data_IF_506845274506
#
_entry.id   IF_506845274506
#
_cell.length_a   1.000
_cell.length_b   1.000
_cell.length_c   1.000
_cell.angle_alpha   90.00
_cell.angle_beta   90.00
_cell.angle_gamma   90.00
#
_symmetry.space_group_name_H-M   'P 1'
#
loop_
_entity.id
_entity.type
_entity.pdbx_description
1 polymer ?
#
# COMPACT_ATOMS: atom_id res chain seq x y z
N UNK A 1 -11.32 -5.48 16.38
CA UNK A 1 -10.57 -4.65 15.61
C UNK A 1 -10.81 -3.60 14.96
N UNK A 2 -9.96 -2.63 14.82
CA UNK A 2 -10.08 -1.88 13.96
C UNK A 2 -10.40 -1.99 12.81
N UNK A 3 -11.41 -1.34 11.58
CA UNK A 3 -11.53 -1.84 10.42
C UNK A 3 -10.45 -1.39 9.13
N UNK A 4 -10.09 -2.55 8.77
CA UNK A 4 -8.80 -1.75 7.47
C UNK A 4 -8.87 -0.84 6.58
N UNK A 5 -8.17 -0.08 6.15
CA UNK A 5 -8.27 0.53 5.26
C UNK A 5 -8.68 0.19 3.46
N UNK A 6 -9.36 0.72 2.55
CA UNK A 6 -9.59 0.22 1.62
C UNK A 6 -8.65 -1.02 0.67
N UNK A 7 -7.75 -0.19 0.55
CA UNK A 7 -6.14 -0.87 0.32
C UNK A 7 -5.59 -2.15 0.80
N UNK A 8 -6.05 -1.68 2.05
CA UNK A 8 -5.32 -2.86 3.19
C UNK A 8 -6.42 -4.61 3.31
N UNK A 9 -7.81 -4.35 2.48
CA UNK A 9 -8.74 -5.42 2.43
C UNK A 9 -7.85 -6.54 2.04
N UNK A 10 -7.38 -6.54 0.81
CA UNK A 10 -6.25 -7.67 0.39
C UNK A 10 -5.14 -7.65 0.77
N UNK A 11 -4.76 -7.45 2.09
CA UNK A 11 -3.20 -6.92 2.06
C UNK A 11 -2.48 -8.43 2.54
N UNK A 12 -3.12 -8.82 3.60
CA UNK A 12 -2.58 -10.49 3.68
C UNK A 12 -2.07 -11.43 2.61
N UNK A 13 -3.02 -11.30 1.82
CA UNK A 13 -2.24 -12.03 0.53
C UNK A 13 -1.41 -11.60 -0.17
N UNK A 14 -1.75 -10.19 -0.32
CA UNK A 14 -1.06 -9.63 -1.59
C UNK A 14 0.42 -9.46 -0.82
N UNK A 15 0.76 -9.28 0.53
CA UNK A 15 1.80 -9.02 1.25
C UNK A 15 2.84 -10.55 1.02
N UNK A 16 1.83 -11.49 0.94
CA UNK A 16 2.61 -13.00 0.84
C UNK A 16 2.73 -13.33 -0.65
N UNK A 17 2.20 -12.59 -1.62
CA UNK A 17 2.02 -13.10 -2.87
C UNK A 17 3.34 -12.08 -3.48
N UNK A 18 3.82 -10.60 -2.87
CA UNK A 18 4.31 -9.71 -3.80
C UNK A 18 5.82 -9.60 -2.43
N UNK A 19 5.46 -9.37 -1.30
CA UNK A 19 6.78 -8.88 -0.29
C UNK A 19 7.89 -10.28 -0.38
N UNK A 20 9.38 -9.85 -0.29
CA UNK A 20 10.23 -10.32 -0.26
C UNK A 20 10.19 -11.49 -1.23
N UNK A 21 10.40 -11.06 -2.32
CA UNK A 21 10.54 -11.47 -3.50
C UNK A 21 11.33 -10.64 -4.18
N UNK A 22 13.09 -11.36 -4.45
CA UNK A 22 14.05 -10.25 -4.63
C UNK A 22 14.30 -10.57 -6.18
N UNK A 23 14.05 -11.45 -6.73
CA UNK A 23 14.15 -12.08 -7.93
C UNK A 23 14.44 -11.57 -9.27
N UNK A 24 13.36 -10.19 -9.21
CA UNK A 24 13.15 -9.10 -9.98
C UNK A 24 13.94 -7.99 -10.03
N UNK A 25 15.03 -8.21 -9.52
CA UNK A 25 16.12 -7.26 -9.24
C UNK A 25 17.17 -7.90 -9.32
N UNK A 26 18.55 -7.26 -9.65
CA UNK A 26 19.62 -7.72 -9.36
C UNK A 26 20.73 -7.87 -8.38
N UNK A 27 20.35 -7.14 -7.89
CA UNK A 27 20.59 -6.58 -6.37
C UNK A 27 19.56 -5.70 -5.74
N UNK A 28 19.14 -5.98 -4.07
CA UNK A 28 18.39 -4.95 -3.37
C UNK A 28 19.07 -4.93 -2.14
N UNK A 29 19.22 -3.44 -1.63
CA UNK A 29 20.74 -3.14 -0.23
C UNK A 29 19.79 -2.04 0.52
N UNK A 30 18.95 -2.62 1.31
CA UNK A 30 18.33 -1.40 2.17
C UNK A 30 18.90 -1.90 3.52
N UNK A 31 19.05 -0.87 4.46
CA UNK A 31 19.68 -0.13 5.75
C UNK A 31 18.77 0.67 6.21
N UNK A 32 18.16 -0.23 7.53
CA UNK A 32 17.40 0.64 7.96
C UNK A 32 18.06 0.78 9.74
N UNK A 33 18.20 2.19 10.10
CA UNK A 33 18.83 2.54 11.76
C UNK A 33 17.77 3.33 12.51
N UNK A 34 17.47 3.20 13.34
CA UNK A 34 16.30 3.65 14.13
C UNK A 34 17.17 4.35 15.38
N UNK A 35 17.23 5.42 15.80
CA UNK A 35 17.77 6.28 16.92
C UNK A 35 17.22 6.68 17.92
N UNK A 36 17.49 6.38 19.12
CA UNK A 36 16.70 6.81 20.58
C UNK A 36 15.70 7.94 20.46
N UNK A 37 16.27 8.54 19.65
CA UNK A 37 15.28 10.44 19.90
C UNK A 37 14.47 10.27 18.51
N UNK A 38 13.43 9.40 18.16
CA UNK A 38 13.04 9.00 17.13
C UNK A 38 13.21 9.42 15.95
N UNK A 39 14.55 9.39 15.56
CA UNK A 39 14.74 9.32 13.91
C UNK A 39 15.32 8.06 13.92
N UNK A 40 15.04 8.17 12.42
CA UNK A 40 14.73 6.52 11.78
C UNK A 40 15.68 7.13 10.24
N UNK A 41 16.75 6.66 9.92
CA UNK A 41 17.17 6.36 8.73
C UNK A 41 16.67 5.54 7.81
N UNK A 42 16.32 5.39 6.59
CA UNK A 42 16.17 4.43 5.58
C UNK A 42 17.16 4.59 4.32
N UNK A 43 17.98 3.97 4.43
CA UNK A 43 18.72 3.78 2.89
C UNK A 43 18.53 2.54 1.79
N UNK A 44 17.92 2.47 1.08
CA UNK A 44 17.58 1.97 0.04
C UNK A 44 18.24 1.74 -1.44
N UNK A 45 18.85 0.75 -1.75
CA UNK A 45 19.58 0.49 -3.22
C UNK A 45 19.26 -0.37 -4.00
N UNK A 46 18.68 -0.13 -5.42
CA UNK A 46 18.31 -1.66 -6.20
C UNK A 46 19.14 -1.27 -7.51
N UNK A 47 19.67 -2.35 -7.87
CA UNK A 47 20.56 -2.65 -9.14
C UNK A 47 19.43 -3.87 -10.12
N UNK A 48 19.00 -3.07 -11.25
CA UNK A 48 17.90 -4.11 -12.18
C UNK A 48 19.26 -4.91 -12.79
N UNK A 49 18.75 -5.86 -13.30
CA UNK A 49 19.48 -6.96 -15.00
C UNK A 49 20.30 -6.52 -15.57
N UNK A 50 19.61 -4.76 -15.80
CA UNK A 50 20.02 -3.65 -17.19
C UNK A 50 21.37 -3.56 -16.39
N UNK A 51 22.15 -3.26 -15.65
CA UNK A 51 23.29 -2.55 -14.82
C UNK A 51 22.32 -1.15 -14.42
N UNK A 52 21.08 -0.83 -14.45
CA UNK A 52 20.46 0.58 -13.83
C UNK A 52 20.26 0.48 -12.44
N UNK A 53 21.43 1.42 -11.88
CA UNK A 53 21.04 1.74 -9.97
C UNK A 53 20.39 2.94 -10.00
N UNK A 54 19.39 2.54 -8.95
CA UNK A 54 18.62 3.70 -7.82
C UNK A 54 18.73 3.58 -6.89
N UNK A 55 18.66 4.99 -5.99
CA UNK A 55 18.74 5.07 -4.86
C UNK A 55 17.98 6.00 -3.97
N UNK A 56 17.87 5.36 -2.54
CA UNK A 56 16.85 6.59 -1.90
C UNK A 56 17.64 6.61 -0.44
N UNK A 57 17.26 8.15 -0.20
CA UNK A 57 17.45 8.00 1.25
C UNK A 57 16.25 8.76 1.99
N UNK A 58 15.72 8.38 3.11
CA UNK A 58 14.67 8.55 3.95
C UNK A 58 15.51 8.79 4.74
N UNK A 59 14.64 9.81 6.09
CA UNK A 59 15.00 10.37 6.82
C UNK A 59 13.65 10.61 7.63
N UNK A 60 13.10 9.94 8.75
CA UNK A 60 12.12 10.01 9.18
C UNK A 60 12.03 10.32 10.77
N UNK A 61 11.37 11.49 10.97
CA UNK A 61 11.31 12.32 12.79
C UNK A 61 10.18 12.06 12.87
N UNK A 62 9.78 11.62 13.99
CA UNK A 62 8.45 11.32 14.86
C UNK A 62 8.69 12.04 16.37
N UNK A 63 7.95 12.96 16.47
CA UNK A 63 7.46 13.63 17.56
C UNK A 63 6.08 12.83 18.14
N UNK A 64 6.44 11.88 19.38
CA UNK A 64 5.35 11.07 19.85
C UNK A 64 4.28 11.77 20.45
N UNK A 65 4.92 13.41 21.16
CA UNK A 65 4.40 13.35 22.00
C UNK A 65 3.11 14.27 21.66
N UNK A 66 3.49 14.93 20.05
CA UNK A 66 2.89 15.94 19.27
C UNK A 66 2.07 15.05 17.99
N UNK A 67 2.24 13.81 18.23
CA UNK A 67 1.41 13.06 17.45
C UNK A 67 2.29 13.26 15.30
N UNK A 68 3.15 14.17 15.98
CA UNK A 68 3.90 14.94 14.09
C UNK A 68 4.80 13.55 13.74
N UNK A 69 4.65 13.25 12.43
CA UNK A 69 6.02 12.68 11.74
C UNK A 69 6.23 13.35 10.57
N UNK A 70 7.26 13.90 10.11
CA UNK A 70 7.82 14.26 9.24
C UNK A 70 8.81 13.29 8.72
N UNK A 71 8.21 13.18 7.67
CA UNK A 71 9.75 11.88 6.58
C UNK A 71 10.54 12.86 5.24
N UNK A 72 11.42 12.69 5.17
CA UNK A 72 12.37 13.39 4.06
C UNK A 72 12.67 12.85 2.99
N UNK A 73 13.12 12.36 1.81
CA UNK A 73 13.25 11.78 1.33
C UNK A 73 13.95 11.93 -0.22
N UNK A 74 15.27 11.46 -0.28
CA UNK A 74 16.15 12.09 -1.63
C UNK A 74 16.05 10.62 -2.42
N UNK A 75 15.83 10.68 -3.75
CA UNK A 75 16.27 9.85 -4.57
C UNK A 75 17.64 10.50 -5.51
N UNK A 76 18.10 8.89 -6.41
CA UNK A 76 19.32 9.36 -7.33
C UNK A 76 18.50 10.06 -8.64
N UNK A 77 17.45 10.37 -8.66
CA UNK A 77 16.39 11.16 -9.91
C UNK A 77 16.47 12.41 -9.49
N UNK A 78 16.84 12.77 -8.01
CA UNK A 78 17.36 14.30 -7.76
C UNK A 78 15.46 14.49 -6.89
N UNK A 79 14.47 13.66 -7.02
CA UNK A 79 13.66 14.19 -6.71
C UNK A 79 13.39 13.99 -5.05
N UNK A 80 13.22 15.25 -4.14
CA UNK A 80 12.42 15.51 -2.95
C UNK A 80 11.20 15.58 -2.40
N UNK A 81 10.95 14.23 -1.57
CA UNK A 81 9.99 14.37 -1.16
C UNK A 81 9.65 14.79 0.58
N UNK A 82 9.03 15.93 0.45
CA UNK A 82 8.91 15.94 2.08
C UNK A 82 7.63 15.75 2.99
N UNK A 83 7.19 14.68 3.64
CA UNK A 83 5.77 14.17 4.09
C UNK A 83 5.71 14.38 4.96
N UNK A 84 4.80 15.06 5.61
CA UNK A 84 4.31 15.70 6.94
C UNK A 84 2.93 15.37 7.18
N UNK A 85 2.66 14.24 8.50
CA UNK A 85 1.87 13.10 8.52
C UNK A 85 1.31 13.86 10.42
N UNK A 86 0.48 14.61 10.58
CA UNK A 86 -0.21 14.68 12.09
C UNK A 86 -1.62 13.77 12.23
N UNK A 87 -1.11 12.84 13.31
CA UNK A 87 -1.91 11.75 13.90
C UNK A 87 -2.47 12.29 14.93
N UNK A 88 -4.16 11.92 15.29
CA UNK A 88 -4.59 11.96 16.60
C UNK A 88 -4.59 13.52 17.12
N UNK A 89 -3.95 14.72 16.49
CA UNK A 89 -4.03 15.65 16.99
C UNK A 89 -5.12 16.62 17.13
N UNK A 90 -6.02 16.37 16.14
CA UNK A 90 -7.53 17.01 15.65
C UNK A 90 -8.73 16.75 16.40
N UNK A 91 -8.66 15.22 16.18
CA UNK A 91 -9.29 13.96 16.78
C UNK A 91 -8.88 13.50 16.85
N UNK A 92 -9.53 11.87 17.62
CA UNK A 92 -8.87 10.38 17.92
C UNK A 92 -9.22 9.48 16.47
N UNK A 93 -8.26 9.09 15.71
CA UNK A 93 -8.29 8.41 14.32
C UNK A 93 -8.03 9.40 13.08
N UNK A 94 -8.57 10.78 13.57
CA UNK A 94 -8.13 11.71 12.07
C UNK A 94 -6.44 11.70 12.04
N UNK A 95 -6.07 11.41 10.76
CA UNK A 95 -4.43 11.51 10.43
C UNK A 95 -4.87 12.47 9.05
N UNK A 96 -4.10 13.54 9.31
CA UNK A 96 -3.62 14.37 8.22
C UNK A 96 -2.52 14.71 7.85
N UNK A 97 -2.19 14.09 6.41
CA UNK A 97 -0.80 13.97 5.67
C UNK A 97 -0.72 15.10 4.82
N UNK A 98 0.53 16.14 4.63
CA UNK A 98 0.74 16.48 3.59
C UNK A 98 1.87 15.88 2.81
N UNK A 99 2.16 15.59 1.32
CA UNK A 99 3.03 15.40 0.73
C UNK A 99 3.68 16.17 -0.44
N UNK A 100 4.82 16.39 -0.41
CA UNK A 100 5.20 17.67 -1.26
C UNK A 100 6.17 17.19 -1.87
N UNK A 101 6.34 17.19 -3.31
CA UNK A 101 7.55 16.65 -4.36
C UNK A 101 7.88 17.88 -5.10
N UNK A 102 9.09 17.44 -4.71
CA UNK A 102 9.89 18.65 -5.81
C UNK A 102 10.69 17.95 -6.38
N UNK A 103 11.00 18.30 -8.19
CA UNK A 103 12.10 18.33 -8.76
C UNK A 103 12.97 18.78 -9.60
N UNK A 104 13.95 19.20 -8.97
CA UNK A 104 14.90 20.61 -9.27
C UNK A 104 14.92 20.35 -10.71
N UNK A 105 15.92 19.09 -11.21
CA UNK A 105 15.82 19.10 -12.91
C UNK A 105 14.73 19.60 -14.11
N UNK A 106 13.10 19.60 -13.42
CA UNK A 106 12.20 19.74 -14.11
C UNK A 106 11.62 20.99 -13.64
N UNK A 107 11.82 21.52 -12.58
CA UNK A 107 10.79 22.24 -11.57
C UNK A 107 9.61 22.28 -11.34
N UNK A 108 9.40 20.44 -11.19
CA UNK A 108 8.10 20.32 -11.03
C UNK A 108 8.10 19.56 -10.14
N UNK A 109 6.79 20.19 -9.26
CA UNK A 109 6.57 20.37 -7.78
C UNK A 109 5.06 19.44 -7.74
N UNK A 110 4.81 19.04 -6.57
CA UNK A 110 3.65 18.21 -6.53
C UNK A 110 3.06 18.78 -5.32
N UNK A 111 2.00 18.54 -5.19
CA UNK A 111 1.11 18.76 -3.46
C UNK A 111 -0.18 17.80 -3.45
N UNK A 112 0.26 17.00 -2.67
CA UNK A 112 -0.88 16.06 -2.27
C UNK A 112 -1.43 16.09 -0.53
N UNK A 113 -2.57 16.05 -0.49
CA UNK A 113 -3.29 16.15 0.93
C UNK A 113 -4.18 15.23 1.14
N UNK A 114 -3.25 13.93 1.96
CA UNK A 114 -3.96 12.88 2.37
C UNK A 114 -5.10 13.04 3.63
N UNK A 115 -6.10 13.07 4.37
CA UNK A 115 -6.89 12.81 5.23
C UNK A 115 -7.07 11.17 5.22
N UNK A 116 -7.04 10.67 6.68
CA UNK A 116 -7.09 9.31 6.95
C UNK A 116 -8.18 9.61 8.26
N UNK A 117 -9.62 8.93 8.22
CA UNK A 117 -10.30 8.65 9.13
C UNK A 117 -10.89 7.45 9.67
N UNK A 118 -9.68 7.22 11.17
CA UNK A 118 -10.11 5.88 11.41
C UNK A 118 -11.19 5.64 12.69
N UNK A 119 -12.34 4.81 12.54
CA UNK A 119 -13.36 4.56 13.77
C UNK A 119 -13.04 2.86 13.78
N UNK A 120 -13.95 2.64 14.50
CA UNK A 120 -13.82 1.36 15.10
C UNK A 120 -14.67 0.46 14.17
N UNK A 121 -15.55 0.78 13.54
CA UNK A 121 -16.43 0.18 12.39
C UNK A 121 -16.46 0.90 11.14
N UNK A 122 -15.59 2.07 10.82
CA UNK A 122 -15.61 2.81 9.24
C UNK A 122 -14.07 3.44 9.86
N UNK A 123 -13.67 3.01 8.57
CA UNK A 123 -12.86 3.97 8.07
C UNK A 123 -12.58 4.31 6.38
N UNK A 124 -12.54 5.87 6.58
CA UNK A 124 -12.99 6.63 5.43
C UNK A 124 -11.29 7.12 4.65
N UNK A 125 -11.00 7.18 3.67
CA UNK A 125 -9.33 8.29 3.33
C UNK A 125 -10.31 9.20 2.38
N UNK A 126 -9.36 10.20 2.36
CA UNK A 126 -8.93 11.12 0.71
C UNK A 126 -8.24 11.70 0.28
N UNK A 127 -7.28 11.19 -0.91
CA UNK A 127 -6.63 11.88 -1.27
C UNK A 127 -6.83 12.69 -2.48
N UNK A 128 -5.46 13.95 -2.05
CA UNK A 128 -5.80 15.07 -3.42
C UNK A 128 -4.74 16.03 -4.11
N UNK A 129 -4.84 15.48 -5.32
CA UNK A 129 -3.37 15.86 -5.67
C UNK A 129 -3.78 17.40 -6.17
N UNK A 130 -3.23 18.57 -5.87
CA UNK A 130 -3.54 19.70 -6.11
C UNK A 130 -2.72 20.41 -7.33
N UNK A 131 -1.51 19.86 -7.71
CA UNK A 131 -0.62 20.32 -8.59
C UNK A 131 -0.71 19.71 -9.89
N UNK A 132 -0.90 18.40 -9.77
CA UNK A 132 -1.11 17.16 -11.08
C UNK A 132 -2.64 17.26 -11.20
N UNK A 133 -3.16 18.21 -12.16
CA UNK A 133 -4.20 18.26 -12.26
C UNK A 133 -5.36 18.04 -11.72
N UNK A 134 -5.97 18.59 -11.07
CA UNK A 134 -6.82 18.82 -9.80
C UNK A 134 -6.85 17.22 -9.60
N UNK A 135 -6.81 16.18 -9.08
CA UNK A 135 -7.41 14.86 -8.61
C UNK A 135 -7.88 14.25 -7.23
N UNK A 136 -9.11 14.01 -7.16
CA UNK A 136 -9.27 13.68 -5.34
C UNK A 136 -9.64 12.04 -5.81
N UNK A 137 -9.17 11.63 -5.18
CA UNK A 137 -9.29 10.38 -4.95
C UNK A 137 -9.82 9.64 -3.04
N UNK A 138 -11.58 9.54 -2.96
CA UNK A 138 -11.79 9.09 -1.61
C UNK A 138 -12.18 7.44 -1.70
N UNK A 139 -12.29 6.74 -0.82
CA UNK A 139 -12.24 5.60 0.05
C UNK A 139 -12.90 5.28 0.93
N UNK A 140 -13.68 4.30 1.10
CA UNK A 140 -14.47 4.61 2.57
C UNK A 140 -14.59 2.58 3.10
N UNK A 141 -14.56 2.28 4.08
CA UNK A 141 -14.64 0.79 4.26
C UNK A 141 -15.50 0.68 5.57
N UNK A 142 -16.93 0.21 5.51
CA UNK A 142 -16.86 -0.37 7.10
C UNK A 142 -17.23 -1.99 6.59
N UNK A 143 -17.42 -2.17 8.46
CA UNK A 143 -17.34 -3.67 8.74
C UNK A 143 -17.96 -3.55 9.95
N UNK A 144 -18.40 -5.30 9.96
CA UNK A 144 -18.99 -5.41 10.61
C UNK A 144 -18.70 -7.16 11.16
N UNK A 145 -18.37 -7.72 12.52
CA UNK A 145 -18.70 -8.76 12.77
C UNK A 145 -17.50 -9.84 11.42
N UNK A 146 -16.15 -9.17 11.42
CA UNK A 146 -15.59 -9.49 10.11
C UNK A 146 -15.63 -9.49 8.49
N UNK A 147 -17.16 -9.21 8.46
CA UNK A 147 -17.35 -8.69 6.98
C UNK A 147 -16.40 -7.60 7.06
N UNK A 148 -16.14 -6.95 5.64
CA UNK A 148 -15.37 -5.80 5.55
C UNK A 148 -15.97 -5.45 4.23
N UNK A 149 -16.62 -4.52 3.81
CA UNK A 149 -17.37 -3.90 2.62
C UNK A 149 -16.52 -2.13 1.95
N UNK A 150 -16.10 -1.80 1.30
CA UNK A 150 -15.45 -0.81 0.48
C UNK A 150 -15.90 -0.37 -0.37
N UNK A 151 -15.59 0.74 -0.85
CA UNK A 151 -15.50 1.69 -2.20
C UNK A 151 -15.05 3.00 -2.30
N UNK A 152 -14.04 2.79 -3.24
CA UNK A 152 -12.92 3.98 -3.61
C UNK A 152 -13.69 4.50 -4.74
N UNK A 153 -13.39 5.79 -4.94
CA UNK A 153 -13.50 6.63 -6.72
C UNK A 153 -12.52 7.25 -6.44
N UNK A 154 -12.20 7.50 -8.06
CA UNK A 154 -11.36 9.06 -8.58
C UNK A 154 -11.53 9.87 -8.87
N UNK A 155 -11.74 10.99 -9.09
CA UNK A 155 -12.55 12.40 -10.18
C UNK A 155 -11.11 13.01 -10.17
N UNK A 156 -10.94 13.17 -11.70
CA UNK A 156 -10.09 14.42 -12.12
C UNK A 156 -10.86 15.26 -13.18
N UNK A 157 -10.68 16.38 -12.18
CA UNK A 157 -10.70 17.86 -12.29
C UNK A 157 -10.72 18.70 -13.66
N UNK A 158 -9.88 18.10 -14.33
CA UNK A 158 -9.36 18.71 -15.96
C UNK A 158 -9.69 17.53 -16.71
N UNK A 159 -10.58 16.60 -16.95
CA UNK A 159 -11.38 15.71 -17.84
C UNK A 159 -12.67 15.83 -17.52
N UNK A 160 -12.99 16.54 -15.78
CA UNK A 160 -14.81 16.69 -15.43
C UNK A 160 -15.09 15.03 -15.10
N UNK A 161 -14.46 14.35 -15.41
CA UNK A 161 -14.52 12.66 -14.98
C UNK A 161 -14.00 12.08 -14.20
N UNK A 162 -15.09 10.66 -13.77
CA UNK A 162 -14.28 9.87 -13.14
C UNK A 162 -13.73 8.97 -13.64
N UNK A 163 -12.37 8.55 -12.98
CA UNK A 163 -11.01 8.35 -13.62
C UNK A 163 -11.10 7.15 -12.83
N UNK A 164 -11.04 6.34 -12.12
CA UNK A 164 -11.22 5.29 -11.11
C UNK A 164 -12.57 4.83 -10.19
N UNK A 165 -12.63 3.39 -10.43
CA UNK A 165 -13.97 3.21 -9.81
C UNK A 165 -13.53 1.97 -9.40
N UNK A 166 -13.14 1.37 -7.97
CA UNK A 166 -13.14 0.25 -7.21
C UNK A 166 -14.10 -0.39 -6.30
N UNK A 167 -14.72 -1.38 -6.17
CA UNK A 167 -15.10 -1.87 -4.88
C UNK A 167 -14.65 -3.40 -4.41
N UNK A 168 -14.74 -3.50 -3.23
CA UNK A 168 -14.38 -4.10 -2.19
C UNK A 168 -15.15 -4.95 -1.42
N UNK A 169 -15.13 -6.32 -0.99
CA UNK A 169 -15.59 -7.35 -0.09
C UNK A 169 -14.77 -8.30 0.76
N UNK A 170 -14.61 -7.97 1.79
CA UNK A 170 -13.84 -8.91 1.75
C UNK A 170 -14.19 -9.32 3.69
N UNK A 171 -13.63 -10.36 4.28
CA UNK A 171 -13.97 -11.37 5.23
C UNK A 171 -12.69 -11.63 6.46
N UNK A 172 -12.60 -11.01 7.23
CA UNK A 172 -11.11 -11.05 8.55
C UNK A 172 -11.76 -11.72 9.46
N UNK A 173 -11.05 -13.23 9.68
CA UNK A 173 -10.89 -13.80 11.20
C UNK A 173 -9.33 -13.67 11.62
N UNK A 174 -9.28 -13.85 12.89
CA UNK A 174 -7.54 -14.29 12.75
C UNK A 174 -6.83 -15.26 11.87
N UNK A 175 -7.57 -16.32 12.35
CA UNK A 175 -6.49 -17.69 10.97
C UNK A 175 -6.48 -17.02 9.64
N UNK A 176 -7.97 -17.13 8.72
CA UNK A 176 -8.22 -16.64 7.48
C UNK A 176 -8.75 -15.20 7.16
N UNK A 177 -8.60 -14.47 6.01
CA UNK A 177 -9.08 -13.99 5.16
C UNK A 177 -8.85 -13.95 3.83
N UNK A 178 -10.41 -13.86 3.22
CA UNK A 178 -11.02 -13.84 1.62
C UNK A 178 -10.90 -12.21 1.71
N UNK A 179 -10.31 -11.31 0.03
CA UNK A 179 -11.41 -10.39 -0.47
C UNK A 179 -11.61 -10.54 -1.91
N UNK A 180 -12.88 -10.32 -2.41
CA UNK A 180 -13.22 -10.08 -3.51
C UNK A 180 -12.59 -8.40 -3.89
N UNK A 181 -12.03 -8.17 -4.95
CA UNK A 181 -11.52 -6.96 -5.28
C UNK A 181 -12.45 -6.40 -6.67
N UNK A 182 -12.66 -5.39 -7.03
CA UNK A 182 -13.16 -5.07 -8.47
C UNK A 182 -12.28 -3.58 -8.30
N UNK A 183 -11.31 -3.39 -9.67
CA UNK A 183 -10.81 -2.40 -9.97
C UNK A 183 -10.93 -2.05 -11.45
N UNK A 184 -10.28 -1.17 -11.22
CA UNK A 184 -9.99 0.02 -12.70
C UNK A 184 -11.35 -0.16 -13.83
N UNK A 185 -12.25 1.06 -12.83
CA UNK A 185 -13.79 0.59 -13.42
C UNK A 185 -14.87 -0.81 -13.64
N UNK A 186 -14.30 -1.31 -12.26
CA UNK A 186 -14.92 -2.69 -11.83
C UNK A 186 -14.73 -3.63 -13.58
N UNK A 187 -13.47 -3.21 -13.97
CA UNK A 187 -13.14 -4.19 -14.92
C UNK A 187 -12.27 -5.58 -14.92
N UNK A 188 -10.88 -5.55 -13.64
CA UNK A 188 -10.28 -6.20 -13.57
C UNK A 188 -10.78 -6.67 -11.93
N UNK A 189 -11.64 -8.03 -11.82
CA UNK A 189 -12.02 -8.39 -10.58
C UNK A 189 -10.77 -9.63 -10.01
N UNK A 190 -10.68 -9.43 -8.75
CA UNK A 190 -9.47 -9.99 -7.92
C UNK A 190 -9.75 -11.08 -6.75
N UNK A 191 -9.79 -12.23 -6.44
CA UNK A 191 -10.13 -12.93 -5.48
C UNK A 191 -8.88 -13.55 -5.02
N UNK A 192 -9.22 -13.16 -3.53
CA UNK A 192 -7.28 -13.31 -3.16
C UNK A 192 -7.88 -13.86 -1.73
N UNK A 193 -7.67 -15.35 -1.19
CA UNK A 193 -7.34 -15.91 0.36
C UNK A 193 -6.42 -16.40 1.04
N UNK A 194 -6.06 -16.05 1.89
CA UNK A 194 -4.97 -15.85 2.92
C UNK A 194 -5.48 -16.51 3.76
N UNK A 195 -4.74 -17.69 4.55
CA UNK A 195 -4.64 -18.58 5.94
C UNK A 195 -3.48 -19.06 6.46
N UNK A 196 -3.38 -18.63 7.66
CA UNK A 196 -2.14 -19.18 8.85
C UNK A 196 -2.60 -19.91 9.30
N UNK A 197 -2.29 -21.33 8.72
CA UNK A 197 -2.47 -22.82 8.64
C UNK A 197 -2.02 -23.18 10.30
N UNK A 198 -0.98 -22.36 10.45
CA UNK A 198 -0.39 -22.41 11.75
C UNK A 198 0.82 -21.22 12.50
N UNK A 199 1.14 -21.24 13.71
CA UNK A 199 2.26 -20.26 14.01
C UNK A 199 3.14 -20.04 12.88
N UNK A 200 4.09 -21.33 12.13
CA UNK A 200 4.77 -21.13 11.19
C UNK A 200 4.65 -21.49 9.52
N UNK A 201 3.60 -21.41 9.50
CA UNK A 201 2.76 -21.83 8.18
C UNK A 201 1.98 -21.13 7.69
N UNK A 202 1.97 -19.99 6.70
CA UNK A 202 0.84 -19.26 6.15
C UNK A 202 1.36 -19.95 4.26
N UNK A 203 -0.34 -19.83 3.95
CA UNK A 203 -0.57 -20.08 2.59
C UNK A 203 -1.66 -19.24 2.27
N UNK A 204 -1.64 -18.58 0.81
CA UNK A 204 -2.66 -18.13 0.44
C UNK A 204 -2.48 -18.21 -1.14
N UNK A 205 -3.34 -17.60 -2.06
CA UNK A 205 -3.62 -17.42 -3.34
C UNK A 205 -4.62 -16.29 -3.41
N UNK A 206 -4.63 -15.83 -4.63
CA UNK A 206 -5.27 -14.98 -5.38
C UNK A 206 -5.67 -15.53 -7.02
N UNK A 207 -6.99 -15.04 -7.29
CA UNK A 207 -7.31 -15.36 -9.04
C UNK A 207 -7.28 -14.09 -9.53
N UNK A 208 -6.41 -13.80 -10.50
CA UNK A 208 -6.97 -12.00 -11.24
C UNK A 208 -8.14 -12.46 -12.60
N UNK A 209 -8.81 -11.60 -13.21
CA UNK A 209 -9.44 -11.99 -13.77
C UNK A 209 -10.00 -10.11 -14.79
N UNK A 210 -9.86 -10.11 -15.83
CA UNK A 210 -9.45 -8.81 -16.88
C UNK A 210 -11.10 -9.15 -17.47
N UNK A 211 -12.73 -8.81 -17.47
CA UNK A 211 -13.50 -8.60 -18.00
C UNK A 211 -13.40 -7.36 -19.39
N UNK A 212 -12.60 -6.73 -19.37
CA UNK A 212 -12.45 -6.15 -20.51
C UNK A 212 -11.64 -7.14 -22.18
N UNK A 213 -10.75 -8.34 -21.51
CA UNK A 213 -10.06 -9.39 -22.07
C UNK A 213 -10.65 -10.36 -21.62
N UNK A 214 -11.96 -11.21 -22.31
CA UNK A 214 -12.37 -12.69 -21.69
C UNK A 214 -11.43 -13.36 -22.05
N UNK A 215 -10.69 -13.15 -23.43
CA UNK A 215 -9.97 -14.27 -24.10
C UNK A 215 -8.46 -14.45 -22.86
N UNK A 216 -8.46 -13.66 -21.93
CA UNK A 216 -7.19 -13.51 -21.07
C UNK A 216 -7.66 -15.15 -20.26
N UNK A 217 -7.11 -16.37 -19.97
CA UNK A 217 -7.10 -17.22 -18.73
C UNK A 217 -6.87 -16.91 -17.48
N UNK A 218 -7.47 -16.86 -16.39
CA UNK A 218 -7.70 -16.51 -15.03
C UNK A 218 -6.31 -16.33 -14.25
N UNK A 219 -5.48 -15.45 -14.29
CA UNK A 219 -3.96 -15.31 -13.78
C UNK A 219 -4.13 -15.88 -12.14
N UNK A 220 -3.86 -16.83 -11.65
CA UNK A 220 -3.72 -18.08 -10.76
C UNK A 220 -2.70 -17.54 -9.68
N UNK A 221 -2.45 -17.01 -8.76
CA UNK A 221 -1.31 -17.03 -7.96
C UNK A 221 -1.17 -17.81 -6.48
N UNK A 222 -0.03 -18.98 -6.36
CA UNK A 222 -0.12 -19.63 -5.38
C UNK A 222 1.15 -19.26 -4.21
N UNK A 223 0.99 -18.53 -3.06
CA UNK A 223 2.40 -18.95 -2.24
C UNK A 223 2.02 -19.16 -0.83
N UNK A 224 2.86 -19.64 -0.92
CA UNK A 224 3.44 -20.28 1.01
C UNK A 224 4.58 -19.49 1.54
N UNK A 225 4.43 -19.09 2.75
CA UNK A 225 5.51 -18.99 3.51
C UNK A 225 5.70 -19.73 4.63
N UNK A 226 6.73 -20.18 5.24
CA UNK A 226 7.52 -21.13 5.98
C UNK A 226 8.35 -20.43 6.94
N UNK A 227 7.83 -19.96 8.00
CA UNK A 227 8.78 -19.94 9.26
C UNK A 227 9.91 -21.08 9.84
N UNK A 228 11.14 -20.96 9.47
CA UNK A 228 12.08 -21.95 10.03
C UNK A 228 12.65 -21.45 11.57
N UNK A 229 13.06 -20.41 11.94
CA UNK A 229 13.06 -19.98 13.41
C UNK A 229 12.72 -18.50 13.48
N UNK A 230 12.52 -17.67 14.53
CA UNK A 230 12.47 -16.66 15.01
C UNK A 230 12.90 -15.71 14.26
N UNK A 231 13.72 -15.76 13.40
CA UNK A 231 14.67 -15.19 12.38
C UNK A 231 14.99 -15.60 10.73
N UNK A 232 14.29 -16.31 10.54
CA UNK A 232 14.72 -17.10 8.79
C UNK A 232 13.41 -17.52 9.13
N UNK A 233 13.27 -17.48 7.48
CA UNK A 233 12.02 -17.99 6.99
C UNK A 233 12.47 -18.33 5.52
N UNK A 234 11.23 -19.16 4.65
CA UNK A 234 11.32 -19.72 3.31
C UNK A 234 10.13 -18.95 2.89
N UNK A 235 9.99 -18.62 1.58
CA UNK A 235 8.83 -18.35 0.93
C UNK A 235 8.42 -18.38 -0.42
N UNK A 236 7.64 -19.43 -0.61
CA UNK A 236 7.70 -19.62 -2.57
C UNK A 236 6.47 -19.15 -3.05
N UNK A 237 6.23 -18.60 -4.19
CA UNK A 237 5.51 -18.00 -5.05
C UNK A 237 5.20 -18.91 -6.04
N UNK A 238 4.61 -19.60 -6.87
CA UNK A 238 3.95 -20.00 -7.83
C UNK A 238 2.81 -19.65 -8.64
N UNK A 239 3.52 -18.21 -9.55
CA UNK A 239 2.29 -18.13 -10.63
C UNK A 239 2.05 -19.34 -11.68
N UNK A 240 0.30 -19.16 -11.52
CA UNK A 240 -0.08 -19.95 -12.99
C UNK A 240 -0.94 -19.28 -14.43
N UNK A 241 -0.38 -19.26 -15.03
CA UNK A 241 -0.73 -18.85 -16.12
C UNK A 241 -1.96 -19.96 -17.13
#
# INVERSE_FOLDING_TARGET
>A
MSIPAFSDIAKSANDLLNKDFYHVSAGTIEVKSNTPNNVAFKVTGKSSHEKNTSGAVEGKYTDKINGLTVTQSWNTLNALETKIEAADNVAKGLKLEGAFSFLPESQKKGAKFNLYFKQPKFHFRTFTDLLKGPTANVDAVIGHEGFLAGAAAGYDVQKAGITTFAAAVGFQQPTWTAAVTATDKCSVFAASYYHKVNPVVEAGAKASWDSKSPANNVGLEVATKYRIDPVSFAKVRLPLS
#
